data_IF_882151980185
#
_entry.id   IF_882151980185
#
_cell.length_a   1.000
_cell.length_b   1.000
_cell.length_c   1.000
_cell.angle_alpha   90.00
_cell.angle_beta   90.00
_cell.angle_gamma   90.00
#
_symmetry.space_group_name_H-M   'P 1'
#
loop_
_entity.id
_entity.type
_entity.pdbx_description
1 polymer ?
#
# COMPACT_ATOMS: atom_id res chain seq x y z
N UNK A 1 12.80 -12.25 19.18
CA UNK A 1 12.82 -10.82 18.62
C UNK A 1 10.80 -10.78 18.42
N UNK A 2 10.06 -10.55 19.07
CA UNK A 2 8.61 -10.10 18.55
C UNK A 2 8.37 -8.15 18.02
N UNK A 3 8.59 -8.05 17.17
CA UNK A 3 8.16 -6.89 16.35
C UNK A 3 6.32 -7.21 16.14
N UNK A 4 5.84 -6.35 17.56
CA UNK A 4 4.66 -5.78 17.67
C UNK A 4 4.99 -4.55 17.15
N UNK A 5 4.44 -4.09 15.50
CA UNK A 5 4.56 -2.98 15.18
C UNK A 5 3.18 -2.73 15.04
N UNK A 6 2.52 -1.53 15.54
CA UNK A 6 1.17 -1.36 14.79
C UNK A 6 1.01 -1.88 13.33
N UNK A 7 -0.02 -2.29 12.92
CA UNK A 7 -0.16 -2.93 11.51
C UNK A 7 -0.98 -1.84 11.25
N UNK A 8 -0.60 -0.74 10.13
CA UNK A 8 -1.77 -0.13 9.06
C UNK A 8 -2.14 -0.46 8.06
N UNK A 9 -3.18 -0.63 7.65
CA UNK A 9 -3.62 -1.10 6.15
C UNK A 9 -3.37 -0.37 4.56
N UNK A 10 -2.03 -0.96 4.22
CA UNK A 10 -2.07 0.22 2.69
C UNK A 10 -3.42 0.15 1.82
N UNK A 11 -3.66 1.52 1.63
CA UNK A 11 -5.04 1.82 0.51
C UNK A 11 -4.46 0.98 -0.94
N UNK A 12 -3.31 0.55 -1.15
CA UNK A 12 -3.25 0.34 -2.65
C UNK A 12 -3.55 -0.97 -2.60
N UNK A 13 -2.85 -1.91 -1.60
CA UNK A 13 -3.35 -3.26 -1.96
C UNK A 13 -3.85 -4.12 -0.71
N UNK A 14 -4.65 -3.18 0.26
CA UNK A 14 -5.39 -3.45 1.46
C UNK A 14 -4.59 -4.83 2.31
N UNK A 15 -2.88 -4.55 1.90
CA UNK A 15 -2.16 -5.26 2.76
C UNK A 15 -1.78 -5.12 4.47
N UNK A 16 -1.38 -5.86 5.41
CA UNK A 16 -1.84 -4.94 7.01
C UNK A 16 0.05 -4.79 6.62
N UNK A 17 0.57 -3.97 7.64
CA UNK A 17 1.72 -3.12 7.07
C UNK A 17 2.31 -2.69 8.51
N UNK A 18 3.62 -3.10 9.15
CA UNK A 18 3.93 -2.35 10.27
C UNK A 18 4.55 -0.70 9.83
N UNK A 19 3.72 0.20 10.85
CA UNK A 19 3.93 1.64 10.05
C UNK A 19 5.15 1.97 10.74
N UNK A 20 6.17 1.29 11.43
CA UNK A 20 7.22 1.87 12.24
C UNK A 20 8.68 0.76 11.61
N UNK A 21 8.19 0.56 10.35
CA UNK A 21 8.99 0.27 9.37
C UNK A 21 8.84 0.31 8.09
N UNK A 22 7.35 0.89 7.62
CA UNK A 22 7.16 0.94 6.73
C UNK A 22 7.41 2.43 5.71
N UNK A 23 7.68 2.28 4.30
CA UNK A 23 7.90 3.29 3.58
C UNK A 23 6.44 4.16 3.87
N UNK A 24 6.54 5.45 4.29
CA UNK A 24 5.37 6.06 3.90
C UNK A 24 5.23 7.64 3.00
N UNK A 25 4.37 8.25 2.65
CA UNK A 25 4.16 9.22 1.87
C UNK A 25 3.21 10.24 2.32
N UNK A 26 3.85 11.64 2.21
CA UNK A 26 2.78 12.69 2.72
C UNK A 26 2.06 13.28 1.10
N UNK A 27 0.62 13.02 1.37
CA UNK A 27 -0.23 13.54 0.13
C UNK A 27 -0.87 14.56 0.65
N UNK A 28 -1.56 15.62 0.25
CA UNK A 28 -2.61 16.16 0.48
C UNK A 28 -2.87 17.01 2.73
N UNK A 29 -1.47 16.79 3.05
CA UNK A 29 -1.29 16.74 4.36
C UNK A 29 -1.60 15.92 5.44
N UNK A 30 -1.83 14.49 4.53
CA UNK A 30 -1.95 13.29 5.70
C UNK A 30 -0.89 12.18 5.13
N UNK A 31 -0.55 11.41 6.26
CA UNK A 31 0.27 10.60 6.19
C UNK A 31 0.07 9.25 6.29
N UNK A 32 0.20 8.79 4.56
CA UNK A 32 0.22 7.35 4.41
C UNK A 32 1.46 6.38 4.72
N UNK A 33 0.85 5.39 4.97
CA UNK A 33 1.73 4.14 4.90
C UNK A 33 1.96 2.88 4.06
N UNK A 34 2.67 2.40 3.44
CA UNK A 34 3.11 1.33 2.45
C UNK A 34 3.48 0.24 2.54
N UNK A 35 2.91 -0.95 2.46
CA UNK A 35 3.57 -2.05 2.37
C UNK A 35 4.91 -2.25 1.92
N UNK A 36 5.60 -1.66 0.76
CA UNK A 36 6.75 -1.17 0.04
C UNK A 36 6.78 -0.18 -0.94
N UNK A 37 8.05 0.34 -1.05
CA UNK A 37 8.32 1.14 -1.97
C UNK A 37 7.29 1.28 -3.01
N UNK A 38 7.37 0.25 -4.07
CA UNK A 38 6.13 -0.02 -5.52
C UNK A 38 4.90 0.36 -4.67
N UNK A 39 4.39 0.53 -3.71
CA UNK A 39 2.78 0.64 -3.34
C UNK A 39 3.12 2.26 -3.68
N UNK A 40 4.16 2.40 -2.67
CA UNK A 40 4.33 4.15 -2.37
C UNK A 40 4.39 5.09 -3.74
N UNK A 41 5.16 4.54 -4.76
CA UNK A 41 5.26 4.97 -5.85
C UNK A 41 3.69 4.99 -6.95
N UNK A 42 3.26 4.02 -6.21
CA UNK A 42 1.93 3.99 -7.28
C UNK A 42 1.17 4.59 -6.43
N UNK A 43 0.90 4.73 -5.40
CA UNK A 43 0.52 6.07 -4.85
C UNK A 43 0.18 7.49 -4.86
N UNK A 44 2.15 8.04 -5.60
CA UNK A 44 1.93 8.81 -6.23
C UNK A 44 1.65 8.91 -7.13
N UNK A 45 1.77 8.45 -8.06
CA UNK A 45 1.57 8.17 -9.65
C UNK A 45 -0.33 8.23 -9.84
N UNK A 46 -0.58 7.10 -9.43
CA UNK A 46 -2.48 7.28 -9.21
C UNK A 46 -2.94 8.62 -8.23
N UNK A 47 -4.42 8.76 -8.69
CA UNK A 47 -4.69 9.86 -8.53
C UNK A 47 -5.98 8.81 -7.54
N UNK A 48 -5.94 9.50 -6.30
CA UNK A 48 -7.15 8.84 -5.19
C UNK A 48 -7.79 8.31 -5.68
N UNK A 49 -7.93 7.35 -5.92
CA UNK A 49 -8.93 6.03 -6.73
C UNK A 49 -8.96 5.51 -7.45
N UNK A 50 -7.94 5.02 -8.21
CA UNK A 50 -7.76 3.60 -8.80
C UNK A 50 -6.92 2.54 -8.28
N UNK A 51 -8.06 1.63 -7.87
CA UNK A 51 -7.70 0.84 -7.53
C UNK A 51 -7.07 -0.33 -8.64
N UNK A 52 -5.92 -0.61 -8.24
CA UNK A 52 -5.39 -1.40 -9.24
C UNK A 52 -6.00 -2.79 -9.76
N UNK A 53 -6.86 -2.73 -10.89
CA UNK A 53 -7.70 -4.28 -10.70
C UNK A 53 -6.97 -5.40 -10.66
N UNK A 54 -7.52 -6.07 -9.56
CA UNK A 54 -6.89 -7.42 -9.45
C UNK A 54 -8.09 -8.26 -10.35
N UNK A 55 -7.65 -8.27 -11.95
CA UNK A 55 -7.55 -9.16 -12.23
C UNK A 55 -6.11 -10.11 -12.99
N UNK A 56 -6.17 -10.88 -12.08
CA UNK A 56 -5.54 -11.87 -12.06
C UNK A 56 -6.21 -12.78 -14.09
N UNK A 57 -5.31 -12.74 -14.57
CA UNK A 57 -5.37 -13.24 -15.76
C UNK A 57 -5.22 -14.80 -15.14
N UNK A 58 -6.62 -15.97 -15.58
CA UNK A 58 -6.25 -17.36 -15.22
C UNK A 58 -6.95 -17.20 -16.50
N UNK A 59 -6.76 -17.89 -18.05
CA UNK A 59 -5.92 -18.84 -18.74
C UNK A 59 -7.18 -19.81 -18.78
N UNK A 60 -6.94 -20.45 -19.59
CA UNK A 60 -7.70 -21.83 -20.21
C UNK A 60 -8.69 -22.78 -19.72
N UNK A 61 -9.85 -22.99 -20.81
CA UNK A 61 -11.14 -23.26 -21.02
C UNK A 61 -11.85 -23.61 -22.25
#
# INVERSE_FOLDING_TARGET
MTKSGSLTKDPICGMNVDEATAPHAERAGKTFYFCCEKCQQKFLATPAGAEPATQSGGCCG
#
